data_IF_098635155455
#
_entry.id   IF_098635155455
#
_cell.length_a   1.000
_cell.length_b   1.000
_cell.length_c   1.000
_cell.angle_alpha   90.00
_cell.angle_beta   90.00
_cell.angle_gamma   90.00
#
_symmetry.space_group_name_H-M   'P 1'
#
loop_
_entity.id
_entity.type
_entity.pdbx_description
1 polymer ?
#
# COMPACT_ATOMS: atom_id res chain seq x y z
N UNK A 1 -17.83 -13.14 12.00
CA UNK A 1 -19.26 -13.05 11.67
C UNK A 1 -19.19 -11.19 11.51
N UNK A 2 -18.62 -10.56 12.42
CA UNK A 2 -18.82 -8.95 12.11
C UNK A 2 -18.46 -8.76 10.51
N UNK A 3 -17.85 -8.89 9.76
CA UNK A 3 -17.15 -9.14 8.39
C UNK A 3 -18.27 -9.64 7.68
N UNK A 4 -19.12 -10.60 7.86
CA UNK A 4 -20.49 -11.33 7.28
C UNK A 4 -21.46 -10.76 6.91
N UNK A 5 -22.02 -10.49 8.43
CA UNK A 5 -23.28 -9.32 8.86
C UNK A 5 -23.00 -8.14 8.03
N UNK A 6 -21.51 -7.76 7.68
CA UNK A 6 -21.99 -5.97 7.02
C UNK A 6 -22.10 -6.58 5.70
N UNK A 7 -21.32 -7.56 5.03
CA UNK A 7 -21.70 -8.08 3.50
C UNK A 7 -23.03 -8.78 3.05
N UNK A 8 -23.61 -9.07 4.40
CA UNK A 8 -25.48 -9.60 4.10
C UNK A 8 -26.18 -8.33 4.23
N UNK A 9 -26.21 -7.41 4.90
CA UNK A 9 -26.79 -6.03 5.30
C UNK A 9 -25.73 -4.71 5.80
N UNK A 10 -25.33 -4.18 4.27
CA UNK A 10 -24.48 -3.05 4.29
C UNK A 10 -24.95 -1.95 4.64
N UNK A 11 -24.91 -0.93 5.53
CA UNK A 11 -25.65 0.35 5.83
C UNK A 11 -25.71 1.52 4.47
N UNK A 12 -27.19 2.01 4.46
CA UNK A 12 -26.97 2.70 2.71
C UNK A 12 -27.90 4.25 3.93
N UNK A 13 -27.49 5.12 3.61
CA UNK A 13 -28.49 6.01 3.99
C UNK A 13 -29.98 6.33 3.73
N UNK A 14 -30.38 6.17 2.97
CA UNK A 14 -31.36 6.27 2.39
C UNK A 14 -31.71 4.70 2.40
N UNK A 15 -31.15 3.78 1.29
CA UNK A 15 -31.95 2.36 0.73
C UNK A 15 -32.08 1.49 2.34
N UNK A 16 -30.96 1.46 3.06
CA UNK A 16 -30.66 0.63 4.42
C UNK A 16 -30.28 1.54 5.38
N UNK A 17 -30.96 2.63 6.25
CA UNK A 17 -30.47 2.80 7.36
C UNK A 17 -30.36 2.36 8.53
N UNK A 18 -30.79 1.25 8.83
CA UNK A 18 -30.67 0.32 9.90
C UNK A 18 -29.72 -1.06 9.66
N UNK A 19 -29.20 -1.13 8.36
CA UNK A 19 -27.93 -1.93 7.90
C UNK A 19 -26.38 -1.47 9.03
N UNK A 20 -25.33 -2.74 9.07
CA UNK A 20 -24.63 -2.32 9.61
C UNK A 20 -23.70 -1.02 9.04
N UNK A 21 -23.12 -0.66 10.06
CA UNK A 21 -21.58 0.64 9.41
C UNK A 21 -20.28 -0.36 9.35
N UNK A 22 -19.76 0.17 8.36
CA UNK A 22 -18.01 -0.56 8.54
C UNK A 22 -17.29 0.03 9.49
N UNK A 23 -16.60 0.10 10.53
CA UNK A 23 -16.10 0.10 11.70
C UNK A 23 -14.72 -0.66 12.03
N UNK A 24 -14.85 -2.08 10.93
CA UNK A 24 -13.59 -2.47 11.08
C UNK A 24 -12.44 -2.56 10.48
N UNK A 25 -12.79 -2.19 8.97
CA UNK A 25 -11.29 -1.73 8.16
C UNK A 25 -11.05 -0.14 8.51
N UNK A 26 -9.48 -0.79 8.59
CA UNK A 26 -8.46 0.37 8.82
C UNK A 26 -8.20 1.09 7.20
N UNK A 27 -8.91 1.89 6.71
CA UNK A 27 -8.87 2.80 5.43
C UNK A 27 -9.10 4.22 5.70
N UNK A 28 -8.30 4.95 4.93
CA UNK A 28 -8.26 5.88 5.18
C UNK A 28 -9.05 6.76 3.52
N UNK A 29 -9.87 7.66 3.55
CA UNK A 29 -10.85 8.19 2.86
C UNK A 29 -11.11 9.82 2.63
N UNK A 30 -9.92 9.85 3.81
CA UNK A 30 -10.07 11.95 4.44
C UNK A 30 -9.68 12.99 3.02
N UNK A 31 -8.46 12.36 2.41
CA UNK A 31 -7.45 13.10 1.84
C UNK A 31 -7.90 12.57 0.60
N UNK A 32 -8.86 11.99 -0.02
CA UNK A 32 -9.25 11.42 -1.41
C UNK A 32 -9.38 12.82 -2.55
N UNK A 33 -9.89 14.12 -1.78
CA UNK A 33 -10.19 15.37 -2.60
C UNK A 33 -8.53 15.76 -3.05
N UNK A 34 -7.90 15.88 -2.38
CA UNK A 34 -6.50 16.29 -2.41
C UNK A 34 -5.99 15.61 -3.41
N UNK A 35 -6.27 14.31 -4.01
CA UNK A 35 -5.05 13.23 -4.66
C UNK A 35 -6.28 13.46 -6.12
N UNK A 36 -7.30 13.20 -5.64
CA UNK A 36 -8.09 14.15 -7.42
C UNK A 36 -7.79 15.31 -7.69
N UNK A 37 -7.75 15.94 -6.91
CA UNK A 37 -7.80 17.24 -7.35
C UNK A 37 -5.97 17.69 -8.28
N UNK A 38 -5.01 16.50 -7.67
CA UNK A 38 -3.94 16.62 -8.18
C UNK A 38 -3.71 15.55 -9.64
N UNK A 39 -4.28 14.82 -9.32
CA UNK A 39 -4.43 13.97 -10.29
C UNK A 39 -5.30 14.99 -11.76
N UNK A 40 -6.17 16.01 -11.62
CA UNK A 40 -6.70 16.46 -12.56
C UNK A 40 -6.00 17.61 -12.68
N UNK A 41 -5.32 17.91 -12.40
CA UNK A 41 -3.76 19.11 -12.70
C UNK A 41 -3.14 18.81 -13.40
N UNK A 42 -2.30 17.78 -13.10
CA UNK A 42 -1.08 16.55 -13.46
C UNK A 42 -1.70 15.78 -14.86
N UNK A 43 -2.95 15.48 -16.01
CA UNK A 43 -2.38 14.70 -16.27
C UNK A 43 -1.24 13.87 -17.48
N UNK A 44 -0.25 14.00 -17.10
CA UNK A 44 0.87 14.02 -17.79
C UNK A 44 1.25 12.86 -16.55
N UNK A 45 0.97 12.84 -15.73
CA UNK A 45 1.60 11.80 -14.51
C UNK A 45 1.28 10.48 -15.12
N UNK A 46 -0.02 9.82 -16.35
CA UNK A 46 -0.95 8.83 -15.96
C UNK A 46 -0.37 8.45 -17.55
N UNK A 47 0.02 7.35 -17.55
CA UNK A 47 -0.01 7.12 -19.21
C UNK A 47 -1.36 6.76 -19.94
N UNK A 48 -2.57 7.04 -18.90
CA UNK A 48 -3.70 6.57 -19.41
C UNK A 48 -4.58 8.34 -19.50
N UNK A 49 -3.37 8.86 -20.31
CA UNK A 49 -4.00 10.39 -20.51
C UNK A 49 -3.46 10.71 -22.16
N UNK A 50 -3.68 11.64 -23.02
CA UNK A 50 -3.19 12.16 -23.63
C UNK A 50 -1.74 12.56 -23.39
N UNK A 51 -1.82 13.18 -22.50
CA UNK A 51 -0.64 13.78 -21.86
C UNK A 51 0.43 12.82 -21.69
N UNK A 52 0.48 11.73 -21.34
CA UNK A 52 1.38 11.30 -20.57
C UNK A 52 1.48 9.71 -21.55
N UNK A 53 0.67 9.63 -22.51
CA UNK A 53 0.63 8.28 -23.15
C UNK A 53 1.88 7.90 -23.95
N UNK A 54 2.81 9.05 -24.40
CA UNK A 54 4.18 9.18 -24.65
C UNK A 54 5.34 7.78 -24.16
N UNK A 55 4.86 7.61 -22.85
CA UNK A 55 5.53 7.33 -21.91
C UNK A 55 5.23 5.64 -21.49
N UNK A 56 4.20 5.45 -23.06
CA UNK A 56 3.37 3.76 -22.40
C UNK A 56 4.28 2.80 -22.79
N UNK A 57 4.89 2.68 -23.86
CA UNK A 57 5.95 2.12 -24.03
C UNK A 57 7.00 1.43 -23.53
N UNK A 58 7.37 2.64 -22.96
CA UNK A 58 8.43 2.77 -21.98
C UNK A 58 8.14 1.78 -20.56
N UNK A 59 7.10 2.27 -20.40
CA UNK A 59 6.31 1.86 -18.59
C UNK A 59 5.78 0.44 -18.95
N UNK A 60 5.14 -0.13 -19.71
CA UNK A 60 4.54 -1.19 -20.18
C UNK A 60 5.04 -2.56 -20.14
N UNK A 61 6.84 -2.10 -20.68
CA UNK A 61 7.77 -2.83 -21.10
C UNK A 61 8.68 -3.16 -20.14
N UNK A 62 8.77 -2.19 -18.65
CA UNK A 62 9.49 -2.31 -17.59
C UNK A 62 9.50 -2.94 -16.73
N UNK A 63 10.31 -3.86 -16.38
CA UNK A 63 10.48 -5.30 -15.46
C UNK A 63 11.34 -5.20 -14.65
N UNK A 64 12.23 -4.33 -14.46
CA UNK A 64 13.53 -3.98 -13.75
C UNK A 64 12.85 -4.08 -12.34
N UNK A 65 13.37 -5.20 -11.52
CA UNK A 65 12.99 -5.87 -10.24
C UNK A 65 13.48 -4.50 -9.18
N UNK A 66 14.47 -3.82 -9.65
CA UNK A 66 15.26 -2.41 -8.95
C UNK A 66 13.83 -1.44 -8.71
N UNK A 67 12.59 -1.27 -9.72
CA UNK A 67 11.55 -0.61 -9.99
C UNK A 67 12.50 0.71 -10.88
N UNK A 68 11.04 1.37 -11.17
CA UNK A 68 11.57 3.00 -12.03
C UNK A 68 12.26 3.77 -10.86
N UNK A 69 13.44 4.19 -11.89
CA UNK A 69 14.08 4.77 -11.02
C UNK A 69 14.07 6.40 -10.26
N UNK A 70 12.78 6.60 -11.50
CA UNK A 70 11.81 7.97 -10.80
C UNK A 70 10.77 7.90 -9.91
N UNK A 71 10.12 6.60 -9.50
CA UNK A 71 9.76 6.13 -8.65
C UNK A 71 10.68 6.03 -7.34
N UNK A 72 11.89 5.47 -6.95
CA UNK A 72 12.31 5.18 -5.93
C UNK A 72 12.32 7.02 -5.16
N UNK A 73 11.98 7.86 -5.33
CA UNK A 73 11.39 8.95 -5.17
C UNK A 73 10.58 8.39 -3.74
N UNK A 74 10.17 7.37 -3.65
CA UNK A 74 9.55 7.28 -2.54
C UNK A 74 10.38 7.40 -0.90
N UNK A 75 11.90 7.19 -1.36
CA UNK A 75 12.91 7.60 -0.53
C UNK A 75 12.78 8.76 0.46
N UNK A 76 12.54 10.39 -0.80
CA UNK A 76 12.27 11.50 -0.36
C UNK A 76 11.34 11.70 0.35
N UNK A 77 9.94 10.84 0.18
CA UNK A 77 8.96 11.19 0.94
C UNK A 77 8.90 10.58 2.36
N UNK A 78 9.74 9.30 1.97
CA UNK A 78 10.01 8.67 3.72
C UNK A 78 10.53 9.80 4.71
N UNK A 79 11.59 10.49 3.77
CA UNK A 79 12.68 11.38 4.78
C UNK A 79 11.69 12.82 5.31
N UNK A 80 10.55 13.18 4.18
CA UNK A 80 9.26 14.55 4.80
C UNK A 80 8.26 13.36 5.97
N UNK A 81 8.13 12.72 5.72
CA UNK A 81 7.40 12.26 6.98
C UNK A 81 8.03 11.60 8.20
N UNK A 82 9.16 12.16 8.11
CA UNK A 82 10.63 11.98 9.12
C UNK A 82 10.59 13.90 9.55
N UNK A 83 10.40 14.04 8.61
CA UNK A 83 10.77 15.90 9.04
C UNK A 83 12.14 16.13 8.51
N UNK A 84 12.41 15.09 7.64
CA UNK A 84 13.36 15.26 6.72
C UNK A 84 15.23 15.33 8.15
N UNK A 85 14.47 14.77 9.44
CA UNK A 85 15.15 14.52 10.30
C UNK A 85 16.84 13.15 10.21
N UNK A 86 16.07 12.28 9.21
CA UNK A 86 16.83 11.27 8.39
C UNK A 86 17.08 11.01 6.91
N UNK A 87 17.96 10.21 6.34
CA UNK A 87 18.00 10.10 5.18
C UNK A 87 17.46 8.58 5.11
N UNK A 88 16.84 8.32 3.71
CA UNK A 88 17.03 7.18 3.22
C UNK A 88 17.80 7.30 2.04
N UNK A 89 18.64 6.22 1.47
CA UNK A 89 19.21 6.22 0.30
C UNK A 89 18.15 5.00 -0.93
N UNK A 90 17.95 5.95 -1.61
CA UNK A 90 17.09 5.17 -3.01
C UNK A 90 17.96 4.05 -3.48
N UNK A 91 18.79 4.00 -3.66
CA UNK A 91 19.60 2.48 -3.75
C UNK A 91 19.47 1.19 -2.67
N UNK A 92 19.03 1.30 -1.80
CA UNK A 92 18.51 0.82 -0.35
C UNK A 92 16.90 0.31 -0.52
N UNK A 93 15.78 0.71 -1.41
CA UNK A 93 14.46 0.61 -1.35
C UNK A 93 14.43 -0.50 -2.23
N UNK A 94 13.52 -1.40 -1.77
CA UNK A 94 13.21 -2.48 -2.38
C UNK A 94 11.79 -2.09 -2.77
N UNK A 95 10.62 -2.40 -4.05
CA UNK A 95 9.23 -2.93 -4.13
C UNK A 95 8.79 -3.89 -3.81
N UNK A 96 7.97 -4.10 -3.34
CA UNK A 96 6.97 -5.33 -2.86
C UNK A 96 5.56 -5.04 -3.05
N UNK A 97 4.85 -6.57 -3.67
CA UNK A 97 3.83 -6.60 -3.07
C UNK A 97 2.52 -5.84 -2.13
N UNK A 98 2.58 -4.82 -1.75
CA UNK A 98 2.63 -3.72 -0.78
C UNK A 98 3.03 -4.22 0.48
N UNK A 99 2.87 -4.02 1.60
CA UNK A 99 3.35 -4.16 2.87
C UNK A 99 3.20 -6.17 3.32
N UNK A 100 2.08 -6.45 2.72
CA UNK A 100 1.84 -7.67 2.91
C UNK A 100 3.10 -8.65 2.16
N UNK A 101 3.66 -8.61 1.12
CA UNK A 101 4.65 -9.21 0.35
C UNK A 101 6.04 -8.91 0.78
N UNK A 102 5.95 -7.06 1.65
CA UNK A 102 7.36 -6.88 2.44
C UNK A 102 7.65 -7.65 3.75
N UNK A 103 6.51 -8.30 4.38
CA UNK A 103 6.93 -8.41 5.65
C UNK A 103 7.08 -10.70 5.55
N UNK A 104 6.73 -10.91 4.11
CA UNK A 104 6.74 -12.00 4.23
C UNK A 104 8.13 -12.58 3.61
N UNK A 105 8.59 -11.54 2.20
CA UNK A 105 10.27 -11.30 2.17
C UNK A 105 10.69 -11.05 3.00
N UNK A 106 10.51 -10.31 4.03
CA UNK A 106 11.89 -10.07 5.30
C UNK A 106 11.79 -11.07 6.25
N UNK A 107 10.59 -12.06 5.94
CA UNK A 107 10.38 -13.42 7.06
C UNK A 107 11.46 -14.45 6.28
N UNK A 108 11.24 -14.13 5.06
CA UNK A 108 12.12 -15.35 4.19
C UNK A 108 13.75 -15.11 4.27
N UNK A 109 14.25 -13.95 4.36
CA UNK A 109 15.24 -13.62 4.38
C UNK A 109 16.23 -13.80 5.61
N UNK A 110 15.36 -13.74 6.63
CA UNK A 110 16.11 -13.28 8.43
C UNK A 110 15.73 -14.33 9.02
N UNK A 111 14.64 -15.74 8.47
CA UNK A 111 15.13 -16.85 9.36
C UNK A 111 14.54 -18.09 8.60
N UNK A 112 15.04 -19.44 9.43
CA UNK A 112 14.57 -20.58 8.65
C UNK A 112 13.11 -21.34 9.23
N UNK A 113 12.82 -22.06 8.55
CA UNK A 113 11.22 -23.08 9.48
C UNK A 113 11.64 -23.55 10.19
N UNK A 114 11.30 -23.25 11.43
CA UNK A 114 11.33 -23.39 12.77
C UNK A 114 11.98 -22.31 13.71
N UNK A 115 12.67 -21.31 12.68
CA UNK A 115 12.80 -19.86 14.11
C UNK A 115 11.79 -19.24 14.43
N UNK A 116 11.65 -18.07 14.86
CA UNK A 116 11.01 -17.41 15.77
C UNK A 116 11.01 -15.79 15.50
N UNK A 117 9.96 -15.17 15.66
CA UNK A 117 10.25 -13.59 15.69
C UNK A 117 9.43 -13.28 16.63
N UNK A 118 9.77 -11.82 17.58
CA UNK A 118 9.17 -11.75 18.68
C UNK A 118 8.04 -10.12 18.04
N UNK A 119 7.28 -10.31 18.64
CA UNK A 119 5.84 -9.69 18.17
C UNK A 119 5.53 -8.72 19.41
N UNK A 120 5.39 -7.82 19.49
CA UNK A 120 4.65 -7.65 21.02
C UNK A 120 2.77 -7.19 21.08
N UNK A 121 2.77 -7.36 21.93
CA UNK A 121 0.61 -7.69 21.99
C UNK A 121 -0.09 -6.10 22.33
N UNK A 122 -0.75 -6.09 21.82
CA UNK A 122 -1.55 -6.37 20.64
C UNK A 122 -0.65 -5.93 19.56
N UNK A 123 -1.08 -6.85 18.45
CA UNK A 123 -0.65 -6.72 16.82
C UNK A 123 -1.51 -6.42 16.10
N UNK A 124 -1.00 -6.65 14.52
CA UNK A 124 -2.12 -6.74 13.54
C UNK A 124 -2.59 -8.49 12.75
N UNK A 125 -3.39 -8.45 13.26
CA UNK A 125 -3.89 -9.82 13.35
C UNK A 125 -3.62 -10.52 11.84
N UNK A 126 -3.15 -9.91 10.29
CA UNK A 126 -2.46 -10.34 9.21
C UNK A 126 -1.22 -10.69 9.50
N UNK A 127 -0.22 -10.35 10.30
CA UNK A 127 1.24 -11.63 10.67
C UNK A 127 0.78 -12.63 10.90
N UNK A 128 -0.37 -13.22 11.78
CA UNK A 128 -0.46 -14.34 11.39
C UNK A 128 -0.24 -15.53 10.27
N UNK A 129 -0.61 -14.77 9.26
CA UNK A 129 -0.07 -15.32 7.60
C UNK A 129 0.80 -14.80 7.43
N UNK A 130 1.22 -13.52 7.46
CA UNK A 130 2.01 -12.98 6.46
C UNK A 130 3.46 -12.93 6.78
N UNK A 131 3.73 -13.75 8.08
CA UNK A 131 5.19 -13.86 8.61
C UNK A 131 5.61 -15.27 9.10
N UNK A 132 4.40 -16.03 8.69
CA UNK A 132 4.28 -17.81 8.93
C UNK A 132 4.02 -18.53 7.94
N UNK A 133 3.52 -18.07 6.58
CA UNK A 133 3.53 -18.74 5.56
C UNK A 133 4.38 -19.21 5.19
N UNK A 134 4.50 -20.51 4.83
CA UNK A 134 5.24 -21.49 4.71
C UNK A 134 4.96 -22.71 4.67
#
# INVERSE_FOLDING_TARGET
DGWKAYEENPFHPIDRPDGVIQMGLAENQLCGDLMRKWVLEHPEASICTAEGVNQFSDIAIFQDYHGLPAFRAVAKFMEKTRNNKVKFDPDRIVMSGGATGAHETVAFCLANPGDGFLVPTPYYPGFDRDLRWR
#
